data_IF_757793236295
#
_entry.id   IF_757793236295
#
_cell.length_a   1.000
_cell.length_b   1.000
_cell.length_c   1.000
_cell.angle_alpha   90.00
_cell.angle_beta   90.00
_cell.angle_gamma   90.00
#
_symmetry.space_group_name_H-M   'P 1'
#
loop_
_entity.id
_entity.type
_entity.pdbx_description
1 polymer ?
#
# COMPACT_ATOMS: atom_id res chain seq x y z
N UNK A 1 0.58 5.39 27.90
CA UNK A 1 -0.77 5.49 28.52
C UNK A 1 -2.07 6.66 27.98
N UNK A 2 -1.50 7.41 27.59
CA UNK A 2 -2.42 8.12 26.67
C UNK A 2 -3.06 7.71 25.40
N UNK A 3 -1.81 7.49 24.93
CA UNK A 3 -1.76 6.66 23.05
C UNK A 3 -2.89 5.36 23.09
N UNK A 4 -2.18 4.67 24.36
CA UNK A 4 -3.09 3.15 24.72
C UNK A 4 -4.31 3.42 24.96
N UNK A 5 -4.90 4.42 25.61
CA UNK A 5 -6.43 5.32 26.10
C UNK A 5 -7.04 5.71 24.67
N UNK A 6 -6.42 6.54 23.85
CA UNK A 6 -7.26 6.68 22.51
C UNK A 6 -6.92 5.84 22.04
N UNK A 7 -6.29 4.58 21.86
CA UNK A 7 -6.57 3.47 20.25
C UNK A 7 -7.74 2.48 21.47
N UNK A 8 -8.22 2.45 22.61
CA UNK A 8 -9.08 1.99 23.16
C UNK A 8 -10.14 2.59 23.09
N UNK A 9 -10.29 3.48 23.16
CA UNK A 9 -11.17 4.53 22.91
C UNK A 9 -11.73 4.54 21.44
N UNK A 10 -11.00 4.61 20.32
CA UNK A 10 -11.16 4.44 19.12
C UNK A 10 -11.83 2.85 18.88
N UNK A 11 -11.18 1.74 19.54
CA UNK A 11 -11.45 0.74 18.67
C UNK A 11 -12.20 0.08 19.82
N UNK A 12 -11.97 -0.13 21.33
CA UNK A 12 -13.11 -0.95 22.16
C UNK A 12 -14.09 -0.13 22.54
N UNK A 13 -14.24 1.05 22.96
CA UNK A 13 -15.07 1.70 23.05
C UNK A 13 -16.14 2.46 21.54
N UNK A 14 -15.42 2.22 20.79
CA UNK A 14 -15.88 2.31 19.32
C UNK A 14 -16.69 4.09 19.14
N UNK A 15 -15.72 5.22 19.80
CA UNK A 15 -16.03 6.08 19.92
C UNK A 15 -16.29 6.80 18.44
N UNK A 16 -15.33 6.55 17.40
CA UNK A 16 -16.12 7.13 15.84
C UNK A 16 -16.89 5.43 15.37
N UNK A 17 -17.27 4.49 15.90
CA UNK A 17 -18.30 3.65 15.59
C UNK A 17 -17.30 2.50 15.48
N UNK A 18 -17.83 0.78 14.92
CA UNK A 18 -17.13 -0.23 14.99
C UNK A 18 -15.92 -0.38 14.67
N UNK A 19 -14.84 -0.38 14.96
CA UNK A 19 -13.59 -1.22 14.04
C UNK A 19 -13.67 -1.78 13.62
N UNK A 20 -12.91 -2.57 12.53
CA UNK A 20 -12.44 -3.71 12.05
C UNK A 20 -11.22 -4.10 12.45
N UNK A 21 -10.60 -3.07 12.15
CA UNK A 21 -8.99 -2.92 11.49
C UNK A 21 -8.32 -1.71 11.84
N UNK A 22 -7.10 -1.71 12.06
CA UNK A 22 -6.08 -0.32 12.54
C UNK A 22 -4.75 -0.42 12.33
N UNK A 23 -4.19 0.17 11.93
CA UNK A 23 -2.84 0.27 12.24
C UNK A 23 -2.19 1.65 12.34
N UNK A 24 -1.03 1.43 13.35
CA UNK A 24 -0.68 2.83 13.25
C UNK A 24 1.33 2.67 13.27
N UNK A 25 1.75 4.32 13.15
CA UNK A 25 3.00 4.36 13.39
C UNK A 25 3.45 5.72 14.11
N UNK A 26 4.15 5.54 14.86
CA UNK A 26 4.55 6.51 15.96
C UNK A 26 6.07 7.31 15.33
N UNK A 27 6.30 8.52 14.13
CA UNK A 27 7.28 9.23 14.26
C UNK A 27 7.69 10.00 14.99
N UNK A 28 8.55 10.26 15.32
CA UNK A 28 9.49 11.58 16.16
C UNK A 28 9.97 12.63 15.43
N UNK A 29 9.92 13.84 15.83
CA UNK A 29 10.15 14.97 15.11
C UNK A 29 11.30 15.37 15.98
N UNK A 30 12.24 15.78 15.64
CA UNK A 30 13.56 16.33 15.77
C UNK A 30 13.28 17.24 17.07
N UNK A 31 12.21 18.23 17.39
CA UNK A 31 12.09 18.83 17.85
C UNK A 31 10.14 18.86 18.11
N UNK A 32 9.87 18.03 19.82
CA UNK A 32 8.37 18.08 20.21
C UNK A 32 7.72 16.06 20.50
N UNK A 33 7.17 16.37 20.94
CA UNK A 33 6.32 14.92 21.05
C UNK A 33 6.30 13.75 20.10
N UNK A 34 6.31 12.56 20.59
CA UNK A 34 5.99 11.48 19.58
C UNK A 34 4.43 11.67 18.52
N UNK A 35 4.76 11.87 17.17
CA UNK A 35 3.55 11.89 16.47
C UNK A 35 2.72 10.55 16.14
N UNK A 36 1.38 10.39 16.31
CA UNK A 36 0.90 8.81 15.54
C UNK A 36 0.13 8.97 13.96
N UNK A 37 0.70 8.54 13.28
CA UNK A 37 -0.35 8.42 12.49
C UNK A 37 -1.09 7.12 13.02
N UNK A 38 -2.22 7.47 12.77
CA UNK A 38 -3.13 6.00 12.84
C UNK A 38 -4.36 6.33 11.90
N UNK A 39 -4.33 4.50 11.27
CA UNK A 39 -5.19 4.27 10.27
C UNK A 39 -6.57 3.69 10.56
N UNK A 40 -7.52 4.13 10.51
CA UNK A 40 -8.89 3.14 11.06
C UNK A 40 -9.35 2.59 10.11
N UNK A 41 -10.11 1.58 9.97
CA UNK A 41 -11.13 0.72 8.86
C UNK A 41 -12.49 0.19 9.89
N UNK A 42 -13.17 1.25 9.66
CA UNK A 42 -14.38 1.20 10.00
C UNK A 42 -15.64 0.02 9.11
N UNK A 43 -16.42 -0.16 10.31
CA UNK A 43 -17.49 -1.48 9.70
C UNK A 43 -18.48 -0.93 8.22
N UNK A 44 -18.54 -1.16 7.35
CA UNK A 44 -19.31 -0.10 6.16
C UNK A 44 -20.53 0.25 6.81
N UNK A 45 -21.35 -0.46 7.84
CA UNK A 45 -22.57 0.59 8.63
C UNK A 45 -22.16 1.79 9.42
N UNK A 46 -20.67 1.93 9.36
CA UNK A 46 -20.04 3.08 10.14
C UNK A 46 -19.38 3.70 9.50
N UNK A 47 -19.42 3.91 8.13
CA UNK A 47 -18.14 4.55 7.06
C UNK A 47 -18.33 5.93 6.74
N UNK A 48 -19.58 6.45 7.64
CA UNK A 48 -19.44 7.96 7.55
C UNK A 48 -19.28 8.84 6.03
N UNK A 49 -19.83 8.20 4.73
CA UNK A 49 -19.55 8.90 3.55
C UNK A 49 -20.21 9.75 3.11
N UNK A 50 -21.15 10.49 3.82
CA UNK A 50 -21.51 11.99 3.36
C UNK A 50 -21.23 13.36 4.61
N UNK A 51 -21.16 14.57 3.72
CA UNK A 51 -20.57 15.49 4.05
C UNK A 51 -20.92 15.62 5.77
N UNK A 52 -22.38 15.56 5.74
CA UNK A 52 -23.05 15.59 7.17
C UNK A 52 -22.01 15.01 8.06
N UNK A 53 -22.20 13.86 7.64
CA UNK A 53 -21.31 13.06 8.62
C UNK A 53 -20.19 13.19 9.25
N UNK A 54 -19.67 13.56 8.10
CA UNK A 54 -18.14 14.08 8.26
C UNK A 54 -18.44 15.17 9.18
N UNK A 55 -19.41 16.18 9.36
CA UNK A 55 -19.36 17.25 10.42
C UNK A 55 -20.05 16.87 11.48
N UNK A 56 -20.46 15.79 11.33
CA UNK A 56 -20.97 15.43 13.08
C UNK A 56 -19.40 14.63 13.80
N UNK A 57 -18.26 14.54 13.00
CA UNK A 57 -16.97 14.12 13.76
C UNK A 57 -15.92 15.39 13.85
N UNK A 58 -15.96 16.07 13.04
CA UNK A 58 -14.84 17.08 12.57
C UNK A 58 -15.48 18.09 12.63
N UNK A 59 -15.14 19.26 13.17
CA UNK A 59 -15.35 20.77 13.48
C UNK A 59 -14.18 21.40 12.66
N UNK A 60 -14.53 22.63 12.40
CA UNK A 60 -13.49 23.54 11.60
C UNK A 60 -13.89 24.98 12.00
N UNK A 61 -14.45 25.22 13.10
CA UNK A 61 -15.60 26.51 13.85
C UNK A 61 -15.01 26.45 15.07
N UNK A 62 -14.71 27.86 15.19
CA UNK A 62 -14.86 28.24 16.83
C UNK A 62 -15.83 27.87 17.60
N UNK A 63 -15.73 27.39 18.85
CA UNK A 63 -16.77 26.69 19.23
C UNK A 63 -17.61 28.60 20.48
N UNK A 64 -18.56 28.11 20.59
CA UNK A 64 -18.92 29.47 21.46
C UNK A 64 -18.52 29.47 22.56
N UNK A 65 -17.90 29.99 22.77
CA UNK A 65 -17.31 30.28 24.20
C UNK A 65 -18.54 30.42 25.35
N UNK A 66 -20.04 30.89 25.34
CA UNK A 66 -20.67 30.93 26.70
C UNK A 66 -21.38 29.80 26.53
N UNK A 67 -21.48 28.77 25.61
CA UNK A 67 -22.21 27.49 25.50
C UNK A 67 -21.46 26.55 25.98
N UNK A 68 -20.03 26.39 25.30
CA UNK A 68 -18.88 25.72 25.75
C UNK A 68 -17.43 26.07 25.47
N UNK A 69 -17.31 26.84 26.77
CA UNK A 69 -15.92 27.38 26.96
C UNK A 69 -14.74 26.88 27.71
N UNK A 70 -15.25 24.87 27.81
CA UNK A 70 -13.55 23.96 27.49
C UNK A 70 -13.31 23.96 26.58
N UNK A 71 -14.10 23.40 25.26
CA UNK A 71 -13.57 22.88 23.93
C UNK A 71 -13.35 24.57 23.42
N UNK A 72 -14.02 25.68 23.90
CA UNK A 72 -13.41 27.32 22.85
C UNK A 72 -12.08 27.31 23.46
N UNK A 73 -11.82 27.13 24.75
CA UNK A 73 -10.68 27.49 24.99
C UNK A 73 -9.46 26.28 24.86
N UNK A 74 -9.60 25.24 24.52
CA UNK A 74 -8.87 24.46 24.09
C UNK A 74 -8.74 24.38 22.17
N UNK A 75 -9.72 24.75 21.75
CA UNK A 75 -9.40 25.20 20.36
C UNK A 75 -8.53 26.37 20.05
N UNK A 76 -8.98 27.59 20.85
CA UNK A 76 -8.07 29.03 20.88
C UNK A 76 -6.92 28.55 21.36
N UNK A 77 -6.38 27.37 22.17
CA UNK A 77 -4.57 27.19 22.30
C UNK A 77 -4.22 26.43 21.35
N UNK A 78 -4.95 25.66 20.70
CA UNK A 78 -4.08 24.15 20.28
C UNK A 78 -4.79 24.07 18.62
N UNK A 79 -6.04 24.35 18.27
CA UNK A 79 -6.40 24.38 16.92
C UNK A 79 -6.70 25.48 16.04
N UNK A 80 -5.88 26.43 16.97
CA UNK A 80 -6.25 27.99 15.67
C UNK A 80 -4.72 28.04 14.88
N UNK A 81 -4.53 28.13 13.49
CA UNK A 81 -3.65 28.58 13.06
C UNK A 81 -2.76 30.03 13.19
N UNK A 82 -1.60 30.10 13.73
CA UNK A 82 -1.60 31.66 14.02
C UNK A 82 -1.70 32.60 12.57
N UNK A 83 -1.78 33.77 12.93
CA UNK A 83 -1.65 34.77 11.68
C UNK A 83 -0.48 34.28 11.39
N UNK A 84 -0.59 34.59 9.88
CA UNK A 84 0.66 34.41 8.74
C UNK A 84 0.24 35.40 7.68
N UNK A 85 1.02 35.46 6.53
CA UNK A 85 0.58 36.38 5.54
C UNK A 85 1.13 37.75 5.50
N UNK A 86 -0.04 38.25 5.19
CA UNK A 86 -0.14 39.64 5.47
C UNK A 86 0.60 40.31 7.19
N UNK A 87 -0.31 39.78 7.87
CA UNK A 87 -0.51 39.68 9.47
C UNK A 87 1.33 39.14 9.97
N UNK A 88 1.95 38.24 9.42
CA UNK A 88 3.33 37.95 10.01
C UNK A 88 3.66 37.21 8.99
N UNK A 89 4.42 37.85 7.81
CA UNK A 89 5.57 37.57 6.84
C UNK A 89 6.47 36.35 7.70
N UNK A 90 6.76 36.01 8.38
CA UNK A 90 8.33 35.57 9.35
C UNK A 90 7.58 34.53 10.02
N UNK A 91 6.53 33.88 9.48
CA UNK A 91 5.80 32.81 10.42
C UNK A 91 6.13 31.78 9.63
N UNK A 92 6.64 30.71 10.41
CA UNK A 92 7.36 29.35 9.99
C UNK A 92 6.64 28.73 8.76
N UNK A 93 4.84 28.91 8.35
CA UNK A 93 4.24 27.92 7.59
C UNK A 93 4.39 28.92 6.26
N UNK A 94 5.07 30.25 6.33
CA UNK A 94 5.34 30.94 5.09
C UNK A 94 6.17 30.58 4.33
N UNK A 95 5.87 29.96 2.67
CA UNK A 95 6.56 29.89 1.43
C UNK A 95 6.97 30.74 0.25
N UNK A 96 7.48 31.53 -0.26
CA UNK A 96 7.54 32.34 -1.42
C UNK A 96 6.47 33.20 -1.26
N UNK A 97 5.92 33.86 0.02
CA UNK A 97 5.31 35.06 0.14
C UNK A 97 3.90 34.57 0.43
N UNK A 98 3.74 33.21 0.38
CA UNK A 98 2.29 32.54 0.82
C UNK A 98 2.18 31.90 1.94
N UNK A 99 1.13 31.48 2.51
CA UNK A 99 1.23 30.09 3.96
C UNK A 99 1.19 29.27 2.75
N UNK A 100 1.99 28.13 3.30
CA UNK A 100 2.01 26.79 2.58
C UNK A 100 1.09 25.64 2.95
N UNK A 101 0.21 26.42 3.86
CA UNK A 101 -1.05 25.35 4.40
C UNK A 101 -2.23 26.28 3.98
N UNK A 102 -2.11 27.41 3.30
CA UNK A 102 -3.14 28.02 2.63
C UNK A 102 -4.19 28.78 3.52
N UNK A 103 -3.80 29.25 4.82
CA UNK A 103 -4.26 29.98 5.84
C UNK A 103 -4.54 31.33 5.52
N UNK A 104 -5.23 32.08 5.92
CA UNK A 104 -6.57 31.68 6.20
C UNK A 104 -7.35 31.48 5.06
N UNK A 105 -8.31 30.47 5.27
CA UNK A 105 -9.26 29.20 4.34
C UNK A 105 -10.28 30.50 3.95
N UNK A 106 -10.93 29.61 2.37
CA UNK A 106 -12.34 30.05 2.50
C UNK A 106 -13.33 29.60 3.78
N UNK A 107 -14.17 30.67 3.68
CA UNK A 107 -15.24 30.53 4.12
C UNK A 107 -16.58 29.39 3.79
N UNK A 108 -17.29 28.15 4.08
CA UNK A 108 -17.53 27.33 3.46
C UNK A 108 -19.07 26.65 4.49
N UNK A 109 -19.97 26.92 4.02
CA UNK A 109 -21.23 26.53 4.64
C UNK A 109 -21.74 25.39 5.17
N UNK A 110 -21.32 24.42 3.99
CA UNK A 110 -21.13 22.77 4.49
C UNK A 110 -19.89 22.15 3.95
N UNK A 111 -19.80 20.86 4.14
CA UNK A 111 -18.44 20.00 3.87
C UNK A 111 -19.07 19.83 2.54
N UNK A 112 -18.03 20.12 1.67
CA UNK A 112 -17.86 19.03 0.37
C UNK A 112 -16.43 18.27 0.57
N UNK A 113 -16.95 16.97 -0.47
CA UNK A 113 -15.62 15.90 -0.99
C UNK A 113 -15.05 16.60 -2.42
N UNK A 114 -13.91 16.71 -2.58
CA UNK A 114 -13.73 17.19 -4.11
C UNK A 114 -13.33 16.10 -4.74
N UNK A 115 -13.25 15.94 -6.29
CA UNK A 115 -13.56 14.13 -6.95
C UNK A 115 -11.94 14.16 -6.42
N UNK A 116 -11.08 13.92 -5.96
CA UNK A 116 -9.96 13.29 -5.38
C UNK A 116 -10.55 12.66 -3.93
N UNK A 117 -11.43 13.34 -3.49
CA UNK A 117 -11.64 12.52 -2.05
C UNK A 117 -11.07 13.46 -0.72
N UNK A 118 -10.85 14.64 -1.00
CA UNK A 118 -10.78 15.19 -0.18
C UNK A 118 -11.40 16.58 0.53
N UNK A 119 -11.65 16.26 1.74
CA UNK A 119 -12.60 17.39 2.25
C UNK A 119 -12.30 18.60 2.61
N UNK A 120 -13.21 19.74 1.88
CA UNK A 120 -12.83 20.93 2.29
C UNK A 120 -14.42 20.86 3.60
N UNK A 121 -13.37 21.11 4.69
CA UNK A 121 -14.29 21.10 5.68
C UNK A 121 -15.61 22.27 5.58
N UNK A 122 -16.84 22.66 6.36
CA UNK A 122 -17.28 23.53 6.67
C UNK A 122 -16.96 24.29 7.72
N UNK A 123 -16.80 25.34 7.04
CA UNK A 123 -16.19 26.90 8.30
C UNK A 123 -16.95 27.81 7.72
N UNK A 124 -18.44 28.10 8.62
CA UNK A 124 -19.54 29.24 8.44
C UNK A 124 -19.04 30.53 9.22
N UNK A 125 -19.56 31.32 8.16
CA UNK A 125 -19.52 32.84 9.60
C UNK A 125 -20.27 33.19 10.09
N UNK A 126 -20.03 32.48 11.45
CA UNK A 126 -21.15 32.91 12.00
C UNK A 126 -20.27 33.95 13.39
N UNK A 127 -19.31 35.11 13.26
CA UNK A 127 -18.97 36.32 13.66
C UNK A 127 -18.23 35.57 15.11
N UNK A 128 -17.57 34.14 15.28
CA UNK A 128 -17.25 34.10 16.15
C UNK A 128 -15.73 34.14 15.74
N UNK A 129 -15.13 34.86 16.82
CA UNK A 129 -13.51 34.87 16.87
C UNK A 129 -12.78 35.12 18.03
N UNK A 130 -11.55 34.46 18.01
CA UNK A 130 -10.59 34.55 19.09
C UNK A 130 -9.59 35.24 19.00
N UNK A 131 -8.72 35.65 20.21
CA UNK A 131 -7.52 36.53 19.87
C UNK A 131 -6.40 36.06 20.23
N UNK A 132 -5.27 36.61 19.31
CA UNK A 132 -4.40 35.30 19.04
C UNK A 132 -3.17 36.50 18.22
N UNK A 133 -1.81 36.30 19.35
CA UNK A 133 -0.94 37.47 18.95
C UNK A 133 -1.35 38.88 18.65
N UNK A 134 -2.47 39.24 19.27
CA UNK A 134 -2.67 40.80 19.37
C UNK A 134 -3.98 40.86 18.11
N UNK A 135 -4.00 39.88 16.81
CA UNK A 135 -4.62 39.98 16.44
C UNK A 135 -5.90 38.71 16.04
N UNK A 136 -7.33 39.40 16.32
CA UNK A 136 -8.40 39.10 16.15
C UNK A 136 -8.58 37.62 14.84
N UNK A 137 -8.81 36.67 14.77
CA UNK A 137 -9.05 35.62 13.80
C UNK A 137 -10.33 35.07 13.88
N UNK A 138 -10.73 34.39 12.91
CA UNK A 138 -11.93 33.58 12.86
C UNK A 138 -11.57 32.12 12.35
N UNK A 139 -12.89 31.65 12.06
CA UNK A 139 -13.00 30.07 11.50
C UNK A 139 -12.52 29.90 10.50
N UNK A 140 -11.67 31.14 9.44
CA UNK A 140 -11.06 30.62 8.67
C UNK A 140 -9.18 29.76 9.05
N UNK A 141 -9.15 30.14 9.96
CA UNK A 141 -8.01 30.05 10.87
C UNK A 141 -7.93 28.95 11.72
N UNK A 142 -9.12 28.15 11.62
CA UNK A 142 -9.40 26.72 12.28
C UNK A 142 -8.75 26.01 11.86
N UNK A 143 -7.86 24.70 12.66
CA UNK A 143 -7.44 23.36 12.08
C UNK A 143 -8.73 22.65 12.33
N UNK A 144 -8.58 21.78 11.50
CA UNK A 144 -10.08 20.71 11.67
C UNK A 144 -9.37 19.81 13.07
N UNK A 145 -10.43 19.75 13.69
CA UNK A 145 -10.74 18.75 15.03
C UNK A 145 -11.73 18.45 15.24
N UNK A 146 -11.68 16.71 15.78
CA UNK A 146 -12.46 15.88 16.39
C UNK A 146 -12.92 16.97 17.78
N UNK A 147 -14.02 17.55 18.48
CA UNK A 147 -14.20 17.89 19.46
C UNK A 147 -14.09 16.74 20.59
N UNK A 148 -15.02 15.65 20.88
CA UNK A 148 -14.71 14.50 21.54
C UNK A 148 -13.07 14.03 22.09
N UNK A 149 -12.68 14.68 21.05
CA UNK A 149 -11.15 13.85 21.45
C UNK A 149 -9.76 14.89 21.99
N UNK A 150 -10.63 15.89 21.50
CA UNK A 150 -9.21 17.05 21.82
C UNK A 150 -9.86 17.53 23.12
N UNK A 151 -11.07 17.55 24.32
CA UNK A 151 -11.58 17.66 24.94
C UNK A 151 -10.99 16.72 26.14
N UNK A 152 -10.68 15.53 25.74
CA UNK A 152 -10.82 14.10 26.18
C UNK A 152 -9.14 14.26 26.56
N UNK A 153 -8.04 14.23 25.77
CA UNK A 153 -6.92 14.08 25.22
C UNK A 153 -5.89 15.27 25.94
N UNK A 154 -6.25 16.44 26.27
CA UNK A 154 -5.62 17.49 26.24
C UNK A 154 -5.91 18.03 27.55
N UNK A 155 -6.96 17.32 28.80
CA UNK A 155 -6.91 17.65 29.97
C UNK A 155 -5.83 17.31 31.00
N UNK A 156 -4.62 17.23 30.53
CA UNK A 156 -2.92 17.05 30.82
C UNK A 156 -2.02 17.38 30.31
N UNK A 157 -2.06 18.24 29.41
CA UNK A 157 -0.75 19.03 28.85
C UNK A 157 -0.23 20.05 29.76
N UNK A 158 0.93 19.72 30.24
CA UNK A 158 1.47 20.76 30.40
C UNK A 158 2.27 21.93 29.24
N UNK A 159 2.20 23.06 29.37
CA UNK A 159 2.26 23.57 28.21
C UNK A 159 4.28 24.07 28.35
N UNK A 160 4.58 23.22 27.60
CA UNK A 160 6.26 23.93 27.36
C UNK A 160 6.48 25.38 26.39
N UNK A 161 6.62 26.21 27.18
CA UNK A 161 6.97 27.34 26.32
C UNK A 161 8.50 27.50 25.82
N UNK A 162 8.56 26.76 24.62
CA UNK A 162 9.72 27.42 23.73
C UNK A 162 9.92 27.95 22.95
N UNK A 163 10.37 29.31 23.52
CA UNK A 163 10.68 30.66 22.73
C UNK A 163 11.24 29.88 21.21
N UNK A 164 11.08 31.17 20.14
CA UNK A 164 11.66 31.86 18.95
C UNK A 164 12.54 31.45 19.19
N UNK A 165 13.61 31.53 17.95
CA UNK A 165 14.77 31.80 17.48
C UNK A 165 14.85 32.07 15.68
N UNK A 166 14.95 32.82 14.90
CA UNK A 166 15.31 32.59 13.73
C UNK A 166 16.36 33.29 13.18
N UNK A 167 17.31 32.34 12.57
CA UNK A 167 18.02 33.36 11.85
C UNK A 167 18.36 32.47 9.99
N UNK A 168 18.49 33.24 9.10
CA UNK A 168 18.42 32.94 7.40
C UNK A 168 19.05 31.46 7.34
N UNK A 169 18.39 30.62 6.51
CA UNK A 169 19.26 29.50 6.39
C UNK A 169 20.17 29.32 5.18
N UNK A 170 21.43 29.70 6.03
CA UNK A 170 22.57 29.10 5.78
C UNK A 170 22.78 27.23 5.37
N UNK A 171 22.61 26.81 4.44
CA UNK A 171 22.30 24.94 4.28
C UNK A 171 23.85 24.61 5.27
N UNK A 172 23.52 24.42 5.85
CA UNK A 172 24.89 23.83 6.97
C UNK A 172 24.72 22.30 6.91
N UNK A 173 25.52 21.69 5.49
CA UNK A 173 25.53 20.29 5.48
C UNK A 173 26.37 19.68 6.76
N UNK A 174 27.08 20.07 7.14
CA UNK A 174 27.35 19.54 8.58
C UNK A 174 26.57 18.97 10.00
N UNK A 175 26.07 20.41 10.14
CA UNK A 175 24.36 20.49 10.70
C UNK A 175 23.48 19.82 10.43
N UNK A 176 23.42 19.20 8.97
CA UNK A 176 22.45 18.83 8.39
C UNK A 176 22.73 16.93 8.52
N UNK A 177 24.36 16.91 8.53
CA UNK A 177 24.52 15.18 9.20
C UNK A 177 24.60 14.88 9.99
N UNK A 178 24.86 15.85 10.98
CA UNK A 178 24.46 15.95 12.86
C UNK A 178 23.29 15.37 13.09
N UNK A 179 22.42 16.18 12.58
CA UNK A 179 20.95 16.68 12.70
C UNK A 179 20.01 15.09 11.86
N UNK A 180 20.79 14.66 11.05
CA UNK A 180 19.60 13.71 10.47
C UNK A 180 20.42 12.18 11.54
N UNK A 181 21.43 11.99 12.26
CA UNK A 181 21.70 10.67 13.34
C UNK A 181 21.44 11.56 14.41
N UNK A 182 20.62 12.44 14.84
CA UNK A 182 20.50 13.05 16.23
C UNK A 182 19.21 11.98 16.41
N UNK A 183 18.97 11.23 17.76
CA UNK A 183 17.89 10.11 18.30
C UNK A 183 17.39 11.23 19.34
N UNK A 184 15.87 11.98 18.84
CA UNK A 184 15.67 12.86 20.22
C UNK A 184 15.62 11.97 21.75
N UNK A 185 15.22 12.78 23.01
CA UNK A 185 15.51 12.37 24.12
C UNK A 185 14.35 11.14 24.22
N UNK A 186 12.89 11.70 23.62
CA UNK A 186 11.82 11.16 23.52
C UNK A 186 11.86 9.74 22.77
N UNK A 187 12.52 9.66 21.24
CA UNK A 187 12.83 8.15 21.01
C UNK A 187 13.72 7.85 21.26
N UNK A 188 15.07 7.95 21.71
CA UNK A 188 16.03 7.44 22.52
C UNK A 188 15.27 6.71 23.72
N UNK A 189 13.78 7.10 24.82
CA UNK A 189 13.62 6.64 25.46
C UNK A 189 12.34 5.75 25.20
N UNK A 190 11.93 5.85 24.38
CA UNK A 190 11.26 4.82 23.70
C UNK A 190 11.93 3.63 23.39
N UNK A 191 13.21 3.97 22.52
CA UNK A 191 14.07 2.79 22.26
C UNK A 191 14.35 2.10 23.54
N UNK A 192 14.99 2.80 24.61
CA UNK A 192 15.41 2.23 25.65
C UNK A 192 14.10 1.18 26.87
N UNK A 193 12.71 2.11 26.70
CA UNK A 193 11.58 1.00 26.84
C UNK A 193 10.87 0.01 26.39
N UNK A 194 11.54 -0.13 24.78
CA UNK A 194 11.22 -1.25 23.93
C UNK A 194 9.96 -1.03 23.28
N UNK A 195 9.00 0.00 23.38
CA UNK A 195 7.68 0.32 23.28
C UNK A 195 7.80 -0.01 21.74
N UNK A 196 6.49 0.09 21.35
CA UNK A 196 5.81 -0.51 19.68
C UNK A 196 6.03 0.86 18.73
N UNK A 197 6.81 0.80 17.53
CA UNK A 197 6.41 1.71 16.59
C UNK A 197 5.69 1.70 15.48
N UNK A 198 5.18 0.48 15.78
CA UNK A 198 4.22 0.35 14.77
C UNK A 198 3.32 -0.76 15.38
N UNK A 199 1.96 -0.49 15.01
CA UNK A 199 1.38 -1.56 15.56
C UNK A 199 0.07 -1.89 14.33
N UNK A 200 -0.91 -3.21 14.66
CA UNK A 200 -1.84 -3.20 13.72
C UNK A 200 -2.85 -4.37 14.29
N UNK A 201 -4.22 -4.34 13.88
CA UNK A 201 -5.13 -5.51 14.11
C UNK A 201 -5.68 -5.69 13.18
N UNK A 202 -6.24 -6.45 12.46
CA UNK A 202 -5.66 -8.09 13.03
C UNK A 202 -4.12 -8.27 12.71
N UNK A 203 -3.25 -9.40 13.04
CA UNK A 203 -2.02 -9.97 12.29
C UNK A 203 -2.25 -10.00 10.71
N UNK A 204 -0.84 -9.29 10.06
CA UNK A 204 -1.04 -9.75 8.58
C UNK A 204 0.41 -10.73 8.74
N UNK A 205 0.14 -11.67 8.23
CA UNK A 205 1.00 -12.44 7.94
C UNK A 205 1.23 -12.71 6.05
N UNK A 206 2.83 -12.29 5.59
CA UNK A 206 3.12 -12.65 4.24
C UNK A 206 3.50 -13.59 3.64
N UNK A 207 2.90 -14.37 3.21
CA UNK A 207 2.85 -15.52 2.48
C UNK A 207 3.82 -15.27 1.30
N UNK A 208 4.74 -16.11 1.46
CA UNK A 208 5.80 -16.98 0.41
C UNK A 208 5.58 -18.04 -0.34
N UNK A 209 5.76 -18.15 -1.55
CA UNK A 209 5.35 -19.21 -2.19
C UNK A 209 6.88 -19.11 -3.39
N UNK A 210 6.93 -20.05 -3.87
CA UNK A 210 7.56 -20.14 -5.54
C UNK A 210 7.17 -21.48 -6.10
N UNK A 211 8.15 -21.42 -7.39
CA UNK A 211 7.79 -22.66 -8.28
C UNK A 211 8.66 -23.94 -7.46
N UNK A 212 8.05 -24.70 -8.07
CA UNK A 212 8.80 -26.42 -7.50
C UNK A 212 10.46 -26.50 -8.11
N UNK A 213 11.19 -26.30 -7.16
CA UNK A 213 12.67 -26.22 -7.19
C UNK A 213 13.29 -25.12 -6.92
N UNK A 214 12.21 -24.15 -7.00
CA UNK A 214 13.05 -22.73 -6.97
C UNK A 214 13.01 -21.80 -5.69
N UNK A 215 12.70 -22.96 -4.15
CA UNK A 215 13.07 -22.19 -2.96
C UNK A 215 14.22 -21.97 -2.40
N UNK A 216 14.22 -20.33 -2.40
CA UNK A 216 15.33 -19.51 -1.89
C UNK A 216 16.49 -20.78 -0.84
N UNK A 217 17.78 -20.48 -0.98
CA UNK A 217 18.56 -21.23 -0.21
C UNK A 217 19.30 -19.97 0.40
N UNK A 218 19.84 -19.47 1.62
CA UNK A 218 20.77 -18.53 1.84
C UNK A 218 21.70 -19.47 2.81
N UNK A 219 23.19 -19.02 2.55
CA UNK A 219 24.40 -19.38 2.95
C UNK A 219 25.02 -17.86 3.35
N UNK A 220 26.22 -18.10 3.69
CA UNK A 220 27.13 -17.39 4.42
C UNK A 220 28.19 -17.67 3.57
N UNK A 221 29.09 -16.71 3.30
CA UNK A 221 30.80 -17.05 2.58
C UNK A 221 31.32 -18.55 3.36
N UNK A 222 31.02 -18.64 4.46
CA UNK A 222 31.96 -19.66 5.09
C UNK A 222 30.80 -20.71 5.30
N UNK A 223 30.20 -20.80 4.56
CA UNK A 223 29.27 -22.24 4.56
C UNK A 223 29.87 -23.25 3.55
N UNK A 224 30.06 -24.32 3.95
CA UNK A 224 30.06 -25.22 2.76
C UNK A 224 29.39 -25.68 1.72
N UNK A 225 29.26 -25.70 0.84
CA UNK A 225 27.77 -26.01 -0.40
C UNK A 225 27.35 -27.67 0.35
N UNK A 226 27.59 -28.87 0.35
CA UNK A 226 27.19 -29.77 0.32
C UNK A 226 26.77 -29.88 1.88
N UNK A 227 27.00 -29.32 2.87
CA UNK A 227 26.75 -28.43 4.05
C UNK A 227 24.86 -28.13 4.08
N UNK A 228 24.82 -26.90 2.96
CA UNK A 228 24.01 -26.01 3.36
C UNK A 228 22.94 -27.34 1.72
N UNK A 229 23.13 -27.65 1.28
CA UNK A 229 22.43 -28.95 0.90
C UNK A 229 21.57 -29.58 1.21
N UNK A 230 22.02 -30.14 2.24
CA UNK A 230 21.51 -31.09 3.26
C UNK A 230 20.59 -30.48 4.57
N UNK A 231 20.94 -29.51 4.29
CA UNK A 231 19.93 -28.83 5.48
C UNK A 231 18.01 -28.90 5.05
N UNK A 232 17.34 -29.10 5.89
CA UNK A 232 15.74 -29.35 5.27
C UNK A 232 15.44 -27.99 4.99
N UNK A 233 15.76 -26.85 4.83
CA UNK A 233 15.47 -25.62 4.81
C UNK A 233 15.40 -25.60 2.95
N UNK A 234 16.58 -26.54 2.41
CA UNK A 234 16.42 -26.71 1.29
C UNK A 234 14.98 -27.35 0.45
N UNK A 235 14.36 -27.87 0.78
CA UNK A 235 13.12 -29.02 0.29
C UNK A 235 11.92 -28.74 1.12
N UNK A 236 12.27 -28.38 2.20
CA UNK A 236 11.07 -27.81 3.16
C UNK A 236 10.73 -25.79 3.01
N UNK A 237 9.56 -25.82 3.18
CA UNK A 237 9.25 -24.06 3.01
C UNK A 237 7.91 -24.23 3.17
N UNK A 238 7.80 -23.27 4.51
CA UNK A 238 6.21 -22.43 4.75
C UNK A 238 5.06 -22.51 3.99
N UNK A 239 5.51 -22.58 2.20
CA UNK A 239 4.76 -23.06 1.40
C UNK A 239 4.73 -24.22 0.97
N UNK A 240 5.80 -25.41 1.23
CA UNK A 240 5.54 -26.96 0.66
C UNK A 240 4.81 -27.55 2.05
N UNK A 241 5.28 -27.17 3.29
CA UNK A 241 4.40 -27.98 4.26
C UNK A 241 3.17 -27.43 4.49
N UNK A 242 2.55 -26.93 3.51
CA UNK A 242 1.25 -26.10 3.27
C UNK A 242 0.56 -27.30 2.54
N UNK A 243 1.28 -28.08 2.03
CA UNK A 243 0.94 -28.92 1.34
C UNK A 243 0.46 -30.67 2.01
N UNK A 244 1.35 -30.88 2.88
CA UNK A 244 1.44 -31.58 3.99
C UNK A 244 0.37 -31.41 4.84
N UNK A 245 0.39 -30.00 5.33
CA UNK A 245 -1.05 -29.65 5.99
C UNK A 245 -2.48 -30.20 5.39
N UNK A 246 -2.87 -29.65 4.31
CA UNK A 246 -3.37 -30.13 3.37
C UNK A 246 -4.07 -31.82 3.57
N UNK A 247 -2.99 -32.39 3.53
CA UNK A 247 -2.89 -33.58 3.11
C UNK A 247 -3.35 -34.45 4.95
N UNK A 248 -2.61 -33.82 5.69
CA UNK A 248 -2.78 -34.32 7.05
C UNK A 248 -4.17 -33.39 7.47
N UNK A 249 -4.70 -32.64 7.61
CA UNK A 249 -6.36 -32.46 8.23
C UNK A 249 -6.75 -31.79 7.18
N UNK A 250 -8.50 -32.69 7.52
CA UNK A 250 -9.44 -32.55 6.86
C UNK A 250 -9.97 -31.00 6.63
N UNK A 251 -9.78 -29.92 7.55
CA UNK A 251 -10.82 -28.82 7.38
C UNK A 251 -9.37 -27.58 6.87
N UNK A 252 -7.99 -28.04 6.38
CA UNK A 252 -7.00 -27.11 5.92
C UNK A 252 -7.73 -27.83 4.06
N UNK A 253 -8.35 -28.74 3.96
CA UNK A 253 -8.95 -28.61 2.59
C UNK A 253 -9.76 -27.62 1.80
N UNK A 254 -10.40 -27.11 2.57
CA UNK A 254 -11.52 -26.21 2.58
C UNK A 254 -10.74 -24.83 2.18
N UNK A 255 -9.42 -24.80 2.42
CA UNK A 255 -8.57 -23.03 2.00
C UNK A 255 -7.84 -22.80 1.51
N UNK A 256 -7.97 -21.70 0.43
CA UNK A 256 -6.82 -21.47 -0.27
C UNK A 256 -5.62 -20.72 0.63
N UNK A 257 -4.60 -20.88 0.37
CA UNK A 257 -2.90 -20.61 0.50
C UNK A 257 -3.25 -19.14 1.24
N UNK A 258 -3.70 -18.32 0.60
CA UNK A 258 -4.09 -16.53 1.37
C UNK A 258 -4.85 -16.85 2.53
N UNK A 259 -5.89 -17.52 2.84
CA UNK A 259 -6.68 -17.66 4.31
C UNK A 259 -6.11 -18.54 5.03
N UNK A 260 -5.44 -19.46 4.75
CA UNK A 260 -4.88 -21.08 5.39
C UNK A 260 -4.21 -20.39 6.63
N UNK A 261 -3.47 -19.06 7.07
CA UNK A 261 -3.06 -18.69 8.28
C UNK A 261 -4.02 -18.17 8.93
N UNK A 262 -5.42 -18.00 8.47
CA UNK A 262 -7.06 -17.61 9.66
C UNK A 262 -7.29 -18.56 10.76
N UNK A 263 -7.05 -19.68 10.63
CA UNK A 263 -7.17 -21.47 10.90
C UNK A 263 -5.68 -21.80 11.41
N UNK A 264 -4.78 -21.80 10.60
CA UNK A 264 -3.44 -22.15 10.68
C UNK A 264 -2.39 -21.55 11.48
N UNK A 265 -1.37 -22.32 12.12
CA UNK A 265 0.05 -21.51 12.70
C UNK A 265 0.85 -22.09 12.08
N UNK A 266 2.18 -21.78 11.21
CA UNK A 266 3.37 -21.96 10.78
C UNK A 266 4.36 -22.25 12.09
N UNK A 267 4.78 -23.25 12.33
CA UNK A 267 5.69 -23.62 13.84
C UNK A 267 7.02 -23.65 13.06
N UNK A 268 7.66 -22.02 12.94
CA UNK A 268 9.45 -22.32 12.20
C UNK A 268 10.24 -23.10 12.36
N UNK A 269 10.39 -23.56 14.05
CA UNK A 269 10.86 -24.75 14.27
C UNK A 269 11.08 -25.91 14.38
N UNK A 270 9.99 -26.42 13.73
CA UNK A 270 9.05 -27.91 13.46
C UNK A 270 8.96 -27.59 12.17
N UNK A 271 8.68 -27.11 11.44
CA UNK A 271 8.43 -26.57 9.71
C UNK A 271 7.18 -26.98 9.58
N UNK A 272 6.40 -27.05 10.58
CA UNK A 272 4.74 -27.72 10.17
C UNK A 272 3.78 -26.82 10.47
N UNK A 273 2.60 -26.86 9.85
CA UNK A 273 1.86 -26.48 9.98
C UNK A 273 0.81 -26.78 11.31
N UNK A 274 -0.02 -25.51 12.13
CA UNK A 274 -0.91 -26.67 13.39
C UNK A 274 -2.09 -25.73 13.21
N UNK A 275 -2.88 -26.59 13.51
CA UNK A 275 -4.58 -25.73 13.89
C UNK A 275 -4.39 -24.25 14.70
N UNK A 276 -4.34 -23.44 14.71
CA UNK A 276 -4.60 -22.02 15.22
C UNK A 276 -5.41 -22.41 17.09
N UNK A 277 -5.32 -22.47 17.36
CA UNK A 277 -5.60 -22.31 19.05
C UNK A 277 -6.55 -20.78 19.00
N UNK A 278 -5.89 -19.92 19.09
CA UNK A 278 -6.45 -18.36 19.30
C UNK A 278 -5.92 -17.16 18.24
N UNK A 279 -6.80 -16.32 18.02
CA UNK A 279 -6.27 -15.31 17.09
C UNK A 279 -7.15 -15.42 15.88
N UNK A 280 -6.47 -13.79 15.09
CA UNK A 280 -6.71 -13.90 13.84
C UNK A 280 -5.94 -13.34 12.82
N UNK A 281 -5.32 -13.41 11.87
CA UNK A 281 -4.26 -13.41 11.26
C UNK A 281 -4.87 -13.40 9.82
N UNK A 282 -4.64 -12.69 8.80
CA UNK A 282 -5.01 -12.23 7.68
C UNK A 282 -3.72 -12.58 7.09
N UNK A 283 -3.33 -13.64 5.88
CA UNK A 283 -2.62 -13.72 4.67
C UNK A 283 -2.66 -13.26 3.77
N UNK A 284 -1.52 -12.59 3.12
CA UNK A 284 -1.32 -12.23 2.48
C UNK A 284 0.35 -12.46 1.22
N UNK A 285 -0.76 -12.90 0.00
CA UNK A 285 0.60 -13.32 -0.80
C UNK A 285 1.56 -12.38 -1.09
N UNK A 286 2.83 -12.84 -1.43
CA UNK A 286 3.58 -11.38 -1.72
C UNK A 286 3.12 -11.06 -3.42
N UNK A 287 3.82 -9.94 -3.78
CA UNK A 287 3.63 -9.03 -4.74
C UNK A 287 4.55 -10.13 -6.08
N UNK A 288 4.13 -10.18 -7.17
CA UNK A 288 4.69 -10.97 -8.37
C UNK A 288 4.51 -10.51 -10.04
N UNK A 289 4.95 -9.84 -10.92
CA UNK A 289 4.74 -9.31 -11.44
C UNK A 289 4.37 -10.03 -12.46
N UNK A 290 3.48 -9.72 -13.67
CA UNK A 290 3.00 -10.80 -14.66
C UNK A 290 4.63 -10.99 -15.44
N UNK A 291 5.59 -10.39 -15.45
CA UNK A 291 6.65 -10.60 -16.42
C UNK A 291 7.52 -11.69 -15.89
N UNK A 292 7.13 -12.17 -14.77
CA UNK A 292 7.57 -13.44 -13.87
C UNK A 292 7.49 -14.86 -14.33
N UNK A 293 6.64 -14.87 -15.46
CA UNK A 293 5.93 -15.99 -16.21
C UNK A 293 5.06 -16.78 -14.80
N UNK A 294 5.63 -18.01 -14.95
CA UNK A 294 4.85 -19.24 -14.14
C UNK A 294 4.81 -18.95 -12.51
N UNK A 295 5.39 -18.42 -11.82
CA UNK A 295 5.63 -17.35 -10.87
C UNK A 295 4.15 -17.05 -10.55
N UNK A 296 3.75 -15.43 -11.62
CA UNK A 296 2.80 -14.95 -11.81
C UNK A 296 1.56 -15.64 -11.64
N UNK A 297 1.79 -17.07 -12.68
CA UNK A 297 0.54 -17.71 -12.88
C UNK A 297 0.19 -18.71 -11.30
N UNK A 298 1.45 -19.41 -10.66
CA UNK A 298 1.10 -19.52 -9.67
C UNK A 298 0.52 -18.94 -8.26
N UNK A 299 0.45 -17.80 -8.26
CA UNK A 299 0.36 -17.07 -7.57
C UNK A 299 -1.39 -16.57 -7.92
N UNK A 300 -2.05 -16.56 -9.13
CA UNK A 300 -3.62 -16.56 -9.63
C UNK A 300 -3.65 -17.56 -9.15
N UNK A 301 -3.42 -18.57 -8.98
CA UNK A 301 -3.98 -20.07 -8.58
C UNK A 301 -4.56 -20.29 -7.09
N UNK A 302 -3.18 -19.98 -6.31
CA UNK A 302 -3.29 -19.89 -5.33
C UNK A 302 -4.52 -19.06 -4.66
N UNK A 303 -4.75 -18.50 -5.38
CA UNK A 303 -6.05 -17.22 -4.75
C UNK A 303 -7.29 -18.43 -4.52
N UNK A 304 -7.38 -19.26 -5.80
CA UNK A 304 -8.64 -20.05 -5.85
C UNK A 304 -8.63 -21.52 -5.53
N UNK A 305 -7.59 -22.46 -5.65
CA UNK A 305 -6.80 -23.44 -5.69
C UNK A 305 -6.78 -23.69 -4.18
N UNK A 306 -7.71 -24.62 -3.21
CA UNK A 306 -8.32 -25.08 -2.01
C UNK A 306 -7.07 -26.17 -1.90
N UNK A 307 -7.11 -26.77 -0.56
CA UNK A 307 -6.49 -28.22 -0.53
C UNK A 307 -5.30 -29.71 -1.39
N UNK A 308 -4.71 -28.50 -1.86
CA UNK A 308 -3.46 -28.85 -2.94
C UNK A 308 -2.95 -30.01 -1.66
N UNK A 309 -2.31 -30.89 -2.10
CA UNK A 309 -1.84 -31.74 -1.76
C UNK A 309 0.05 -32.25 -2.23
N UNK A 310 0.28 -31.48 -3.37
CA UNK A 310 1.33 -30.93 -4.67
C UNK A 310 1.18 -30.00 -5.15
N UNK A 311 2.19 -29.57 -5.89
CA UNK A 311 2.20 -28.77 -7.43
C UNK A 311 1.62 -28.72 -8.30
N UNK A 312 0.96 -30.53 -8.82
CA UNK A 312 0.42 -30.88 -9.49
C UNK A 312 -1.37 -30.49 -9.28
N UNK A 313 -1.23 -30.63 -7.89
CA UNK A 313 -2.72 -30.39 -7.36
C UNK A 313 -3.57 -29.20 -7.84
N UNK A 314 -2.74 -28.22 -7.76
CA UNK A 314 -2.55 -26.55 -8.14
C UNK A 314 -2.94 -26.38 -9.52
N UNK A 315 -2.72 -27.54 -10.43
CA UNK A 315 -3.11 -27.21 -12.02
C UNK A 315 -3.86 -28.33 -12.18
N UNK A 316 -5.24 -29.03 -11.64
CA UNK A 316 -5.89 -29.57 -11.91
C UNK A 316 -7.19 -28.79 -11.85
N UNK A 317 -8.05 -28.22 -12.75
CA UNK A 317 -9.08 -27.79 -13.49
C UNK A 317 -10.32 -28.34 -13.73
N UNK A 318 -11.49 -28.61 -13.21
CA UNK A 318 -11.98 -29.15 -13.63
C UNK A 318 -12.07 -30.74 -13.67
N UNK A 319 -10.85 -31.06 -12.92
CA UNK A 319 -10.87 -32.82 -12.87
C UNK A 319 -9.45 -33.30 -14.14
N UNK A 320 -9.15 -31.93 -14.77
CA UNK A 320 -8.10 -31.77 -15.82
C UNK A 320 -7.22 -31.64 -15.01
N UNK A 321 -6.00 -32.53 -15.91
CA UNK A 321 -4.51 -31.57 -14.93
C UNK A 321 -3.63 -31.12 -16.09
N UNK A 322 -3.30 -30.38 -16.06
CA UNK A 322 -2.22 -28.88 -16.98
C UNK A 322 -1.27 -29.37 -16.53
N UNK A 323 -0.24 -28.57 -17.69
CA UNK A 323 1.17 -29.24 -17.76
C UNK A 323 1.78 -27.84 -17.22
N UNK A 324 1.16 -26.31 -17.23
CA UNK A 324 1.47 -25.34 -16.80
C UNK A 324 0.64 -24.39 -15.28
N UNK A 325 0.67 -23.61 -14.94
CA UNK A 325 0.29 -22.74 -14.31
C UNK A 325 -0.89 -22.04 -14.55
N UNK A 326 0.27 -21.70 -16.13
CA UNK A 326 -0.49 -20.61 -17.32
C UNK A 326 -1.69 -21.40 -18.04
N UNK A 327 -1.95 -22.43 -17.92
CA UNK A 327 -2.68 -23.32 -18.61
C UNK A 327 -3.92 -23.68 -17.70
N UNK A 328 -3.44 -24.10 -16.53
CA UNK A 328 -4.95 -23.86 -15.35
C UNK A 328 -5.43 -22.61 -15.41
N UNK A 329 -4.63 -21.37 -15.27
CA UNK A 329 -5.12 -19.73 -15.55
C UNK A 329 -6.11 -19.86 -16.81
N UNK A 330 -5.82 -20.29 -17.55
CA UNK A 330 -6.56 -20.52 -19.03
C UNK A 330 -7.80 -21.15 -18.60
N UNK A 331 -7.76 -22.22 -18.54
CA UNK A 331 -8.95 -23.14 -18.28
C UNK A 331 -9.69 -22.26 -16.98
N UNK A 332 -9.26 -22.11 -15.85
CA UNK A 332 -10.01 -21.09 -15.11
C UNK A 332 -10.85 -19.44 -15.61
N UNK A 333 -10.11 -19.31 -16.99
CA UNK A 333 -10.48 -17.89 -17.21
C UNK A 333 -10.13 -16.45 -16.91
N UNK A 334 -8.98 -16.57 -16.21
CA UNK A 334 -8.06 -15.80 -15.57
C UNK A 334 -7.31 -14.81 -16.63
N UNK A 335 -7.28 -15.79 -17.62
CA UNK A 335 -6.46 -14.74 -18.82
C UNK A 335 -7.41 -15.01 -19.90
N UNK A 336 -6.88 -13.58 -20.44
CA UNK A 336 -8.32 -13.56 -21.91
C UNK A 336 -7.52 -14.31 -22.83
N UNK A 337 -7.82 -14.89 -24.23
CA UNK A 337 -7.46 -15.02 -24.94
C UNK A 337 -6.37 -13.76 -26.13
N UNK A 338 -5.94 -14.56 -27.00
CA UNK A 338 -4.51 -12.83 -27.97
C UNK A 338 -5.28 -13.00 -28.61
N UNK A 339 -6.61 -13.34 -29.69
CA UNK A 339 -7.63 -13.02 -30.89
C UNK A 339 -6.76 -11.90 -30.99
N UNK A 340 -7.77 -10.84 -30.08
CA UNK A 340 -7.31 -9.18 -30.42
C UNK A 340 -6.01 -8.62 -31.15
N UNK A 341 -4.80 -9.48 -30.86
CA UNK A 341 -3.48 -8.94 -31.23
C UNK A 341 -3.32 -9.86 -32.72
N UNK A 342 -3.63 -10.99 -32.43
CA UNK A 342 -3.59 -12.04 -33.95
C UNK A 342 -4.49 -10.73 -34.85
N UNK A 343 -6.12 -10.26 -34.36
CA UNK A 343 -6.63 -9.84 -35.48
C UNK A 343 -6.15 -8.23 -35.47
N UNK A 344 -5.16 -7.94 -34.55
CA UNK A 344 -4.84 -6.07 -35.18
C UNK A 344 -3.25 -6.41 -35.97
N UNK A 345 -2.71 -7.45 -36.01
CA UNK A 345 -1.81 -7.95 -36.94
C UNK A 345 -2.25 -7.84 -38.38
N UNK A 346 -3.27 -9.11 -38.31
CA UNK A 346 -3.86 -8.83 -40.03
C UNK A 346 -4.78 -7.71 -40.48
N UNK A 347 -5.25 -6.73 -39.76
CA UNK A 347 -5.33 -6.04 -39.78
C UNK A 347 -4.56 -5.01 -40.64
N UNK A 348 -3.40 -4.61 -39.51
CA UNK A 348 -2.49 -3.74 -40.02
C UNK A 348 -1.72 -4.47 -41.21
N UNK A 349 -1.75 -5.40 -41.31
CA UNK A 349 -1.03 -6.39 -42.80
C UNK A 349 -1.96 -5.53 -44.20
N UNK A 350 -2.96 -5.29 -43.95
CA UNK A 350 -3.78 -4.78 -45.58
C UNK A 350 -3.15 -3.38 -45.97
N UNK A 351 -2.58 -2.55 -44.88
CA UNK A 351 -1.72 -1.21 -45.29
C UNK A 351 -0.71 -0.88 -44.74
N UNK A 352 -0.03 -1.61 -43.58
CA UNK A 352 1.26 -1.35 -43.36
C UNK A 352 2.55 -2.50 -43.64
N UNK A 353 3.64 -2.02 -43.78
CA UNK A 353 4.43 -3.39 -44.54
C UNK A 353 5.23 -4.04 -43.13
N UNK A 354 5.85 -4.83 -44.24
CA UNK A 354 6.34 -5.89 -42.79
C UNK A 354 7.03 -5.39 -42.26
N UNK A 355 7.78 -4.38 -42.68
CA UNK A 355 8.69 -3.47 -41.64
C UNK A 355 7.67 -2.92 -40.11
N UNK A 356 6.89 -2.50 -40.78
CA UNK A 356 5.64 -2.14 -39.92
C UNK A 356 5.04 -3.10 -38.55
N UNK A 357 4.57 -4.11 -39.57
CA UNK A 357 4.09 -5.43 -38.63
C UNK A 357 5.23 -5.85 -37.50
N UNK A 358 6.41 -5.90 -38.03
CA UNK A 358 7.82 -6.69 -37.05
C UNK A 358 7.82 -5.36 -35.84
N UNK A 359 7.72 -4.28 -36.19
CA UNK A 359 7.52 -3.13 -35.37
C UNK A 359 6.68 -3.64 -34.06
N UNK A 360 5.66 -3.25 -34.70
CA UNK A 360 3.82 -3.25 -34.30
C UNK A 360 4.16 -4.67 -32.82
N UNK A 361 4.52 -6.06 -33.35
CA UNK A 361 4.59 -7.25 -32.99
C UNK A 361 5.44 -6.71 -31.77
N UNK A 362 7.03 -6.19 -32.21
CA UNK A 362 7.96 -5.78 -30.84
C UNK A 362 6.92 -5.16 -29.94
N UNK A 363 6.02 -4.26 -29.87
CA UNK A 363 5.99 -3.25 -29.01
C UNK A 363 4.55 -3.41 -28.72
N UNK A 364 3.79 -4.60 -28.89
CA UNK A 364 2.74 -5.63 -28.17
C UNK A 364 3.66 -6.83 -27.33
N UNK A 365 4.89 -7.05 -27.46
CA UNK A 365 5.69 -7.95 -26.82
C UNK A 365 5.85 -6.86 -25.23
N UNK A 366 6.96 -5.70 -25.52
CA UNK A 366 7.18 -4.74 -24.92
C UNK A 366 5.99 -4.23 -24.00
N UNK A 367 4.87 -4.22 -24.07
CA UNK A 367 3.89 -3.73 -23.34
C UNK A 367 3.03 -5.15 -22.17
N UNK A 368 3.75 -6.20 -22.14
CA UNK A 368 3.53 -7.44 -21.67
C UNK A 368 2.03 -7.64 -21.79
N UNK A 369 1.34 -7.29 -22.56
CA UNK A 369 -0.19 -7.53 -22.70
C UNK A 369 -0.62 -8.57 -23.25
N UNK A 370 0.77 -9.05 -24.50
CA UNK A 370 0.01 -10.79 -24.92
C UNK A 370 0.05 -11.77 -24.35
N UNK A 371 -0.70 -12.62 -23.85
CA UNK A 371 -0.63 -13.68 -22.82
C UNK A 371 0.31 -14.99 -23.89
N UNK A 372 0.15 -15.08 -24.96
CA UNK A 372 0.93 -16.46 -25.42
C UNK A 372 1.80 -15.38 -26.96
N UNK A 373 2.84 -15.30 -26.42
CA UNK A 373 3.42 -14.79 -27.57
C UNK A 373 3.69 -15.79 -28.58
N UNK A 374 4.41 -16.74 -28.40
CA UNK A 374 4.09 -17.64 -29.09
C UNK A 374 3.24 -18.58 -30.15
N UNK A 375 2.14 -18.06 -29.77
CA UNK A 375 0.51 -18.76 -30.52
C UNK A 375 0.57 -17.53 -31.34
N UNK A 376 0.59 -16.18 -30.62
CA UNK A 376 0.27 -15.18 -31.75
C UNK A 376 1.19 -14.87 -32.86
N UNK A 377 2.70 -15.28 -32.27
CA UNK A 377 3.84 -15.42 -33.54
C UNK A 377 3.18 -16.73 -34.45
N UNK A 378 2.68 -17.63 -33.86
CA UNK A 378 2.72 -18.73 -35.04
C UNK A 378 1.67 -18.74 -35.77
N UNK A 379 0.52 -17.91 -35.80
CA UNK A 379 -0.31 -17.28 -36.16
C UNK A 379 -0.37 -16.10 -37.40
N UNK A 380 0.57 -15.51 -37.07
CA UNK A 380 1.04 -14.07 -37.56
C UNK A 380 2.41 -13.98 -38.54
N UNK A 381 3.20 -15.32 -38.10
CA UNK A 381 4.74 -15.04 -38.65
C UNK A 381 5.01 -15.03 -40.40
N UNK A 382 4.11 -15.46 -40.94
CA UNK A 382 3.89 -15.49 -42.71
C UNK A 382 3.55 -13.66 -42.86
N UNK A 383 3.52 -13.39 -42.16
CA UNK A 383 2.85 -11.88 -42.66
C UNK A 383 4.22 -10.87 -42.20
N UNK A 384 5.04 -11.54 -41.27
CA UNK A 384 5.57 -10.64 -40.41
C UNK A 384 7.25 -10.93 -41.57
N UNK A 385 7.15 -12.14 -42.23
CA UNK A 385 8.53 -12.18 -42.75
C UNK A 385 8.41 -11.09 -44.56
N UNK A 386 7.38 -10.39 -44.39
CA UNK A 386 7.29 -9.88 -45.94
C UNK A 386 8.19 -8.85 -45.86
N UNK A 387 8.82 -8.45 -47.05
CA UNK A 387 9.50 -8.05 -47.37
C UNK A 387 11.61 -8.12 -46.91
N UNK A 388 11.43 -9.07 -46.10
CA UNK A 388 12.50 -9.81 -45.69
C UNK A 388 14.14 -10.24 -46.55
N UNK A 389 12.95 -11.54 -47.34
CA UNK A 389 13.89 -11.45 -48.74
C UNK A 389 14.83 -10.38 -49.93
N UNK A 390 13.54 -9.64 -49.90
CA UNK A 390 14.10 -8.29 -50.51
C UNK A 390 15.21 -7.72 -50.26
N UNK A 391 15.35 -7.28 -48.97
CA UNK A 391 15.35 -6.50 -48.05
C UNK A 391 17.31 -7.34 -47.80
N UNK A 392 17.40 -8.52 -47.82
CA UNK A 392 18.87 -9.44 -48.06
C UNK A 392 19.18 -9.09 -49.13
N UNK A 393 18.38 -9.50 -50.30
CA UNK A 393 18.87 -9.27 -51.55
C UNK A 393 19.91 -8.31 -52.39
N UNK A 394 19.40 -6.99 -51.43
CA UNK A 394 19.36 -5.78 -51.62
C UNK A 394 20.97 -5.70 -51.00
N UNK A 395 20.77 -5.99 -49.42
CA UNK A 395 22.05 -6.01 -48.57
C UNK A 395 23.48 -6.63 -48.79
N UNK A 396 23.05 -7.96 -49.45
CA UNK A 396 24.15 -8.72 -50.12
C UNK A 396 24.46 -8.64 -51.68
N UNK A 397 23.81 -7.72 -52.55
CA UNK A 397 23.58 -7.54 -53.87
C UNK A 397 23.52 -8.71 -54.20
N UNK A 398 23.12 -9.49 -54.51
CA UNK A 398 22.66 -10.62 -54.44
C UNK A 398 21.17 -11.31 -54.67
N UNK A 399 20.59 -11.21 -56.20
CA UNK A 399 19.60 -11.59 -56.53
C UNK A 399 19.20 -12.82 -56.67
N UNK A 400 20.27 -13.79 -56.27
CA UNK A 400 20.09 -15.18 -55.95
C UNK A 400 19.61 -15.76 -54.79
N UNK A 401 20.12 -15.21 -53.70
CA UNK A 401 19.36 -15.52 -52.59
C UNK A 401 17.95 -16.06 -52.23
N UNK A 402 17.70 -17.41 -51.73
CA UNK A 402 16.41 -17.69 -51.79
C UNK A 402 16.36 -18.19 -50.15
N UNK A 403 15.38 -17.79 -49.15
CA UNK A 403 15.52 -18.30 -48.22
C UNK A 403 14.45 -19.76 -48.29
N UNK A 404 14.95 -21.05 -47.41
CA UNK A 404 13.60 -22.20 -47.30
C UNK A 404 12.77 -21.59 -47.02
N UNK A 405 11.16 -22.21 -47.60
CA UNK A 405 10.44 -21.97 -46.87
C UNK A 405 10.33 -22.23 -45.37
N UNK A 406 9.52 -21.02 -44.65
CA UNK A 406 9.74 -21.92 -43.12
C UNK A 406 8.03 -22.49 -42.92
#
# INVERSE_FOLDING_TARGET
>A
MKFDELLSDLTKKSLLGKVLAYMYTIEFQKRGLPHAHILIFLHPSNKYPTPSDIDRIISAEIPDQDTNEELYNLVKTHMIHDPCGFANRSSPCMKDGKCSKYFPKQFQPETIVDQDGFPVYRRRDNGHTVLKNGIQVDNRNVVPYNAKLLTKITAAIVPNDDGTSNQPQNIDEIKQYIDCRYVSPSEASWRIFSFPIHGRKPAIERLYFHCEGQNSVYYTDFDRINTVLEKPSVTESMFTSWFEANCKYPEAQNLTYSKFVSKFVYVKKKREWKPRQKGYTIGRLIWVPPTTGELYYLRLMLTHVKGPCSYNDIKIVNNVKYDTFRDACFAMGFIGDDREFIAAIKEANHWGSGQYLRLLFVHMLLSGSINRPRHVWSKTCHLLVDGILYAQQRIANNRGIIFPIL
#
